data_IF_602293705300
#
_entry.id   IF_602293705300
#
_cell.length_a   1.000
_cell.length_b   1.000
_cell.length_c   1.000
_cell.angle_alpha   90.00
_cell.angle_beta   90.00
_cell.angle_gamma   90.00
#
_symmetry.space_group_name_H-M   'P 1'
#
loop_
_entity.id
_entity.type
_entity.pdbx_description
1 polymer ?
#
# COMPACT_ATOMS: atom_id res chain seq x y z
N UNK A 1 -42.01 -6.92 13.19
CA UNK A 1 -41.04 -5.97 13.20
C UNK A 1 -39.61 -6.47 14.03
N UNK A 2 -39.75 -7.91 14.01
CA UNK A 2 -38.50 -8.33 14.64
C UNK A 2 -37.04 -8.97 13.40
N UNK A 3 -37.81 -8.92 12.60
CA UNK A 3 -37.04 -9.47 11.44
C UNK A 3 -36.36 -8.45 10.41
N UNK A 4 -36.89 -6.86 10.52
CA UNK A 4 -36.39 -6.10 9.71
C UNK A 4 -35.14 -5.44 10.84
N UNK A 5 -35.65 -5.20 11.82
CA UNK A 5 -34.64 -5.28 12.54
C UNK A 5 -33.35 -5.71 13.09
N UNK A 6 -33.31 -7.28 12.73
CA UNK A 6 -32.25 -8.16 12.38
C UNK A 6 -31.55 -7.84 10.82
N UNK A 7 -31.78 -7.60 9.99
CA UNK A 7 -31.76 -7.49 8.66
C UNK A 7 -30.91 -6.07 8.53
N UNK A 8 -31.70 -4.90 9.51
CA UNK A 8 -30.75 -3.47 9.47
C UNK A 8 -29.62 -3.73 9.98
N UNK A 9 -29.42 -4.47 11.65
CA UNK A 9 -28.40 -4.98 12.60
C UNK A 9 -27.19 -5.68 11.24
N UNK A 10 -27.85 -6.39 11.16
CA UNK A 10 -26.29 -6.90 10.27
C UNK A 10 -25.97 -6.74 9.23
N UNK A 11 -26.66 -5.39 8.73
CA UNK A 11 -26.24 -4.51 7.56
C UNK A 11 -25.20 -3.65 8.14
N UNK A 12 -25.75 -3.20 9.13
CA UNK A 12 -24.72 -1.79 9.83
C UNK A 12 -23.75 -2.80 10.11
N UNK A 13 -23.79 -4.00 11.24
CA UNK A 13 -22.25 -4.94 11.81
C UNK A 13 -21.74 -5.13 10.23
N UNK A 14 -21.84 -5.25 9.27
CA UNK A 14 -21.10 -5.36 8.01
C UNK A 14 -20.18 -3.86 7.89
N UNK A 15 -21.51 -2.55 7.43
CA UNK A 15 -20.79 -1.66 7.47
C UNK A 15 -19.31 -0.90 8.16
N UNK A 16 -19.48 -1.36 9.68
CA UNK A 16 -19.06 -1.24 10.71
C UNK A 16 -17.90 -2.30 10.58
N UNK A 17 -17.99 -3.40 10.41
CA UNK A 17 -16.55 -4.55 10.32
C UNK A 17 -15.50 -4.43 9.21
N UNK A 18 -16.04 -3.15 8.17
CA UNK A 18 -14.99 -3.06 6.90
C UNK A 18 -14.13 -1.68 7.03
N UNK A 19 -14.39 -1.20 7.89
CA UNK A 19 -13.80 0.23 8.26
C UNK A 19 -12.73 0.15 9.54
N UNK A 20 -12.21 -1.17 9.57
CA UNK A 20 -11.09 -0.91 10.56
C UNK A 20 -9.73 -0.56 9.33
N UNK A 21 -9.41 0.16 9.97
CA UNK A 21 -8.05 0.96 9.04
C UNK A 21 -6.72 -0.82 9.07
N UNK A 22 -6.57 -0.85 7.66
CA UNK A 22 -5.74 -1.92 7.33
C UNK A 22 -4.40 -1.74 8.67
N UNK A 23 -3.77 -0.82 9.25
CA UNK A 23 -3.33 -0.57 10.39
C UNK A 23 -3.24 -1.53 11.35
N UNK A 24 -3.96 -1.61 12.11
CA UNK A 24 -3.96 -2.46 12.98
C UNK A 24 -4.01 -4.31 12.77
N UNK A 25 -3.18 -5.03 11.79
CA UNK A 25 -2.94 -6.28 11.33
C UNK A 25 -1.87 -6.45 10.38
N UNK A 26 -0.54 -5.74 10.70
CA UNK A 26 1.02 -6.12 9.97
C UNK A 26 0.78 -5.80 8.74
N UNK A 27 -0.13 -4.92 8.33
CA UNK A 27 0.09 -4.49 6.84
C UNK A 27 0.42 -2.78 6.13
N UNK A 28 1.59 -2.68 7.11
CA UNK A 28 2.24 -1.20 6.54
C UNK A 28 3.86 -1.42 6.78
N UNK A 29 4.05 -0.16 6.35
CA UNK A 29 5.50 -0.33 6.37
C UNK A 29 5.85 0.97 6.22
N UNK A 30 7.40 1.72 6.98
CA UNK A 30 7.95 2.60 6.51
C UNK A 30 9.34 3.05 5.88
N UNK A 31 9.25 4.15 4.48
CA UNK A 31 10.11 4.63 4.01
C UNK A 31 11.29 5.73 5.13
N UNK A 32 12.29 4.88 5.11
CA UNK A 32 13.54 5.67 5.68
C UNK A 32 14.34 6.16 4.68
N UNK A 33 14.98 7.30 4.38
CA UNK A 33 15.89 8.20 3.32
C UNK A 33 17.25 7.74 3.64
N UNK A 34 18.37 7.51 3.09
CA UNK A 34 19.43 7.71 3.24
C UNK A 34 19.49 9.28 3.53
N UNK A 35 20.74 9.66 4.12
CA UNK A 35 20.95 11.20 3.95
C UNK A 35 20.95 12.14 2.51
N UNK A 36 19.96 12.74 2.43
CA UNK A 36 19.51 13.04 1.39
C UNK A 36 21.17 14.23 1.00
N UNK A 37 21.44 14.60 -0.71
CA UNK A 37 22.27 16.35 -0.62
C UNK A 37 21.79 17.02 0.09
N UNK A 38 21.94 17.89 0.69
CA UNK A 38 22.40 19.29 1.29
C UNK A 38 21.75 20.15 0.49
N UNK A 39 21.42 20.33 -0.87
CA UNK A 39 21.03 21.13 -1.73
C UNK A 39 20.44 20.49 -2.70
N UNK A 40 19.18 20.11 -3.26
CA UNK A 40 18.57 19.77 -4.57
C UNK A 40 18.48 20.81 -5.88
N UNK A 41 18.79 20.79 -6.94
CA UNK A 41 19.32 22.03 -8.30
C UNK A 41 18.17 21.43 -9.20
N UNK A 42 17.39 22.32 -9.93
CA UNK A 42 16.53 21.81 -11.06
C UNK A 42 17.18 20.93 -12.41
N UNK A 43 16.45 20.60 -12.84
CA UNK A 43 17.42 19.45 -13.80
C UNK A 43 18.76 18.34 -14.01
N UNK A 44 19.31 18.58 -12.07
CA UNK A 44 20.19 17.85 -12.06
C UNK A 44 20.04 16.22 -11.63
N UNK A 45 20.65 15.46 -11.44
CA UNK A 45 20.27 13.82 -11.19
C UNK A 45 21.16 13.73 -10.03
N UNK A 46 20.19 13.69 -9.02
CA UNK A 46 20.65 12.64 -7.69
C UNK A 46 20.61 11.40 -7.27
N UNK A 47 21.39 10.60 -7.07
CA UNK A 47 21.01 9.05 -6.68
C UNK A 47 20.75 9.52 -4.80
N UNK A 48 19.58 8.74 -4.51
CA UNK A 48 18.90 8.62 -3.41
C UNK A 48 18.58 7.55 -2.97
N UNK A 49 19.27 6.55 -2.16
CA UNK A 49 19.38 6.31 -1.29
C UNK A 49 17.72 5.73 -0.36
N UNK A 50 17.12 4.65 -0.17
CA UNK A 50 15.77 4.47 0.83
C UNK A 50 15.64 2.89 1.13
N UNK A 51 15.05 2.71 2.40
CA UNK A 51 14.90 1.72 2.83
C UNK A 51 13.17 1.50 3.14
N UNK A 52 13.09 0.45 2.90
CA UNK A 52 11.57 -0.24 3.18
C UNK A 52 11.23 -1.18 4.23
N UNK A 53 10.79 -0.71 5.51
CA UNK A 53 10.42 -1.38 6.74
C UNK A 53 9.33 -2.06 7.38
N UNK A 54 9.19 -3.20 6.83
CA UNK A 54 7.73 -3.82 7.51
C UNK A 54 7.43 -3.17 8.86
N UNK A 55 6.67 -2.82 9.45
CA UNK A 55 6.61 -2.22 10.81
C UNK A 55 7.23 -1.07 11.05
N UNK A 56 8.15 -0.33 10.43
CA UNK A 56 9.31 0.43 10.76
C UNK A 56 10.14 -0.31 11.16
N UNK A 57 10.79 -1.65 11.34
CA UNK A 57 11.58 -1.93 12.32
C UNK A 57 12.65 -3.22 11.17
N UNK A 58 11.85 -3.70 10.41
CA UNK A 58 12.79 -4.48 9.78
C UNK A 58 12.04 -4.60 8.35
N UNK A 59 13.17 -5.42 7.59
CA UNK A 59 12.91 -5.66 5.77
C UNK A 59 11.56 -6.62 5.85
N UNK A 60 10.58 -6.40 4.99
CA UNK A 60 9.49 -7.45 4.58
C UNK A 60 10.24 -8.63 4.08
N UNK A 61 9.72 -9.64 4.41
CA UNK A 61 10.39 -11.31 3.90
C UNK A 61 9.18 -11.58 2.68
N UNK A 62 9.53 -11.82 1.50
CA UNK A 62 8.92 -11.52 0.37
C UNK A 62 8.67 -10.56 -0.58
N UNK A 63 7.78 -11.02 -1.75
CA UNK A 63 7.78 -9.97 -2.85
C UNK A 63 6.86 -8.56 -2.45
N UNK A 64 7.61 -7.60 -2.68
CA UNK A 64 6.97 -6.17 -2.62
C UNK A 64 6.43 -5.70 -3.57
N UNK A 65 6.63 -6.16 -4.91
CA UNK A 65 6.88 -5.64 -6.18
C UNK A 65 6.78 -4.32 -6.28
N UNK A 66 6.52 -3.33 -7.12
CA UNK A 66 6.66 -2.15 -7.34
C UNK A 66 7.51 -1.38 -5.95
N UNK A 67 8.30 -0.92 -5.88
CA UNK A 67 9.43 0.16 -4.80
C UNK A 67 9.92 1.49 -5.58
N UNK A 68 9.47 2.74 -5.22
CA UNK A 68 10.41 3.88 -5.59
C UNK A 68 9.67 5.15 -4.69
N UNK A 69 9.89 6.16 -4.99
CA UNK A 69 9.90 7.88 -4.77
C UNK A 69 8.81 8.15 -5.90
N UNK A 70 7.62 8.30 -5.50
CA UNK A 70 6.82 9.46 -5.72
C UNK A 70 7.05 10.68 -5.30
N UNK A 71 7.37 11.87 -6.36
CA UNK A 71 6.67 13.33 -6.00
C UNK A 71 5.91 14.05 -6.89
N UNK A 72 5.10 14.35 -5.79
CA UNK A 72 3.29 14.72 -6.67
C UNK A 72 3.66 16.70 -5.97
N UNK A 73 3.36 17.47 -7.18
CA UNK A 73 2.74 18.77 -7.24
C UNK A 73 1.30 19.15 -6.15
N UNK A 74 1.33 20.47 -5.79
CA UNK A 74 -0.49 20.65 -5.30
C UNK A 74 -1.29 20.34 -6.34
N UNK A 75 -0.77 21.11 -7.90
CA UNK A 75 -1.33 21.20 -8.67
C UNK A 75 -2.17 18.94 -9.57
N UNK A 76 -1.62 18.12 -8.98
CA UNK A 76 -1.35 16.54 -9.27
C UNK A 76 -0.56 16.24 -10.05
N UNK A 77 0.16 17.32 -10.43
CA UNK A 77 1.27 16.46 -11.55
C UNK A 77 2.24 15.77 -10.75
N UNK A 78 2.50 14.61 -11.23
CA UNK A 78 3.43 13.05 -10.53
C UNK A 78 4.54 12.64 -11.58
N UNK A 79 5.39 12.10 -10.70
CA UNK A 79 6.68 11.22 -11.09
C UNK A 79 6.91 10.50 -10.07
N UNK A 80 7.09 8.75 -10.87
CA UNK A 80 7.54 8.31 -9.71
C UNK A 80 9.10 7.77 -10.59
N UNK A 81 9.61 7.61 -9.26
CA UNK A 81 11.30 7.02 -9.86
C UNK A 81 11.45 5.94 -9.21
N UNK A 82 11.31 4.70 -10.13
CA UNK A 82 11.86 3.53 -9.88
C UNK A 82 12.57 2.61 -8.61
N UNK A 83 12.68 2.24 -7.76
CA UNK A 83 13.92 1.74 -6.96
C UNK A 83 13.92 0.57 -7.24
N UNK A 84 15.47 0.81 -7.06
CA UNK A 84 16.99 -1.08 -7.56
C UNK A 84 17.02 -0.97 -6.25
N UNK A 85 16.77 -2.10 -5.86
CA UNK A 85 17.09 -2.91 -4.81
C UNK A 85 18.33 -2.95 -4.74
N UNK A 86 18.90 -2.80 -3.79
CA UNK A 86 20.33 -3.09 -3.16
C UNK A 86 20.86 -4.13 -2.44
N UNK A 87 22.21 -4.63 -2.19
CA UNK A 87 22.20 -6.06 -1.69
C UNK A 87 21.78 -6.30 -0.11
N UNK A 88 21.29 -5.29 0.30
CA UNK A 88 20.61 -5.71 1.19
C UNK A 88 19.41 -5.38 1.76
N UNK A 89 19.23 -6.12 2.67
CA UNK A 89 17.63 -6.44 1.94
C UNK A 89 16.48 -5.10 2.75
N UNK A 90 15.77 -5.06 2.05
CA UNK A 90 14.75 -3.10 2.12
C UNK A 90 15.20 -2.36 1.66
N UNK A 91 16.57 -2.48 1.47
CA UNK A 91 17.43 -1.08 0.88
C UNK A 91 17.27 -0.99 -0.74
N UNK A 92 16.99 0.60 -1.27
CA UNK A 92 16.99 0.62 -2.72
C UNK A 92 17.71 2.05 -3.06
N UNK A 93 18.19 1.95 -4.32
CA UNK A 93 18.49 3.09 -4.75
C UNK A 93 17.44 3.72 -6.15
N UNK A 94 17.27 4.85 -6.22
CA UNK A 94 16.78 5.88 -7.30
C UNK A 94 17.21 6.71 -7.86
N UNK A 95 17.59 7.13 -9.00
CA UNK A 95 18.08 8.53 -10.06
C UNK A 95 17.12 9.17 -10.03
N UNK A 96 17.04 10.51 -9.55
CA UNK A 96 16.27 11.80 -9.78
C UNK A 96 16.40 12.89 -10.15
N UNK A 97 15.81 13.49 -10.65
CA UNK A 97 15.95 14.50 -11.62
C UNK A 97 14.73 14.88 -11.82
N UNK A 98 14.65 16.14 -10.76
CA UNK A 98 13.53 17.12 -10.24
C UNK A 98 12.93 18.23 -10.97
N UNK A 99 11.93 18.40 -11.37
CA UNK A 99 11.88 20.35 -12.05
C UNK A 99 12.03 20.88 -10.88
N UNK A 100 11.80 22.46 -11.41
CA UNK A 100 11.82 23.51 -9.89
C UNK A 100 10.17 23.46 -9.53
N UNK A 101 10.24 23.67 -8.40
CA UNK A 101 8.84 23.56 -7.55
C UNK A 101 9.23 22.92 -6.16
N UNK A 102 7.69 22.79 -5.42
CA UNK A 102 7.73 22.30 -4.58
C UNK A 102 6.93 20.81 -4.58
N UNK A 103 7.56 19.93 -4.06
CA UNK A 103 7.02 18.16 -4.09
C UNK A 103 6.89 17.45 -2.99
N UNK A 104 5.26 17.03 -2.48
CA UNK A 104 5.18 16.14 -1.71
C UNK A 104 5.95 14.82 -2.29
N UNK A 105 6.95 14.55 -1.69
CA UNK A 105 7.39 13.34 -1.57
C UNK A 105 7.20 12.00 -0.55
N UNK A 106 6.56 10.68 -1.63
CA UNK A 106 6.24 9.51 -0.67
C UNK A 106 6.90 8.46 -1.34
N UNK A 107 7.05 7.43 -0.22
CA UNK A 107 8.05 6.74 -0.56
C UNK A 107 6.43 5.53 -1.38
N UNK A 108 6.51 4.87 -2.72
CA UNK A 108 5.78 3.53 -3.06
C UNK A 108 6.25 2.15 -2.85
N UNK A 109 5.90 1.25 -1.59
CA UNK A 109 6.18 0.32 -0.77
C UNK A 109 5.44 -1.10 -1.14
N UNK A 110 4.97 -1.05 -2.72
CA UNK A 110 4.82 -2.31 -2.85
C UNK A 110 3.10 -2.44 -2.60
N UNK A 111 3.12 -3.43 -1.89
CA UNK A 111 1.66 -4.16 -1.50
C UNK A 111 1.30 -3.23 -0.10
N UNK A 112 2.39 -2.50 0.78
CA UNK A 112 1.91 -1.41 1.32
C UNK A 112 1.05 -0.33 0.79
N UNK A 113 0.75 0.51 2.17
CA UNK A 113 0.07 1.88 1.67
C UNK A 113 1.10 2.59 1.55
N UNK A 114 1.62 3.84 0.21
CA UNK A 114 2.27 4.76 0.54
C UNK A 114 2.84 5.86 1.59
N UNK A 115 3.80 5.92 1.81
CA UNK A 115 4.66 6.50 2.97
C UNK A 115 4.93 7.99 2.62
N UNK A 116 4.46 8.62 3.53
CA UNK A 116 4.44 10.30 3.28
C UNK A 116 5.94 10.77 3.73
N UNK A 117 6.81 10.64 2.94
CA UNK A 117 8.84 10.94 3.69
C UNK A 117 8.88 12.47 3.63
N UNK A 118 8.16 13.40 2.96
CA UNK A 118 8.27 14.73 3.41
C UNK A 118 7.82 15.56 1.99
N UNK A 119 8.33 17.02 2.10
CA UNK A 119 9.03 17.83 1.30
C UNK A 119 9.99 18.00 0.48
N UNK A 120 10.12 18.10 -0.79
CA UNK A 120 10.97 18.75 -1.26
C UNK A 120 10.91 19.95 -1.87
N UNK A 121 11.75 21.07 -2.23
CA UNK A 121 11.73 21.83 -2.40
C UNK A 121 12.94 22.65 -3.49
N UNK A 122 12.67 22.64 -4.95
CA UNK A 122 13.58 22.54 -5.59
C UNK A 122 13.59 24.21 -6.31
N UNK A 123 14.90 24.89 -6.37
CA UNK A 123 16.12 24.54 -5.71
C UNK A 123 15.86 24.67 -4.29
N UNK A 124 16.57 24.41 -3.51
CA UNK A 124 16.10 23.59 -2.08
C UNK A 124 16.43 22.94 -1.38
N UNK A 125 15.98 21.97 -0.62
CA UNK A 125 16.20 21.34 0.46
C UNK A 125 15.23 19.85 0.59
N UNK A 126 15.45 18.96 0.85
CA UNK A 126 14.08 17.53 1.47
C UNK A 126 13.90 17.74 2.69
N UNK A 127 13.24 18.13 3.32
CA UNK A 127 12.42 18.58 4.39
C UNK A 127 11.82 16.73 5.08
N UNK A 128 12.39 16.28 5.92
CA UNK A 128 11.57 14.79 5.90
C UNK A 128 10.71 14.81 7.37
N UNK A 129 9.40 14.47 7.18
CA UNK A 129 8.67 14.31 7.89
C UNK A 129 9.04 13.31 9.25
N UNK A 130 8.60 13.76 10.66
CA UNK A 130 8.53 13.03 11.43
C UNK A 130 7.91 11.63 11.34
N UNK A 131 8.34 10.48 11.57
CA UNK A 131 7.42 9.84 12.32
C UNK A 131 6.45 9.87 12.83
N UNK A 132 5.26 9.43 12.55
CA UNK A 132 4.33 9.55 13.34
C UNK A 132 4.19 9.13 14.48
N UNK A 133 3.86 9.85 15.95
CA UNK A 133 3.79 9.27 17.42
C UNK A 133 3.22 7.70 17.36
N UNK A 134 2.43 7.44 16.76
CA UNK A 134 1.53 5.92 16.84
C UNK A 134 2.46 5.07 16.11
N UNK A 135 3.38 4.91 15.36
CA UNK A 135 3.32 4.36 14.71
C UNK A 135 5.12 4.11 15.62
N UNK A 136 5.68 5.29 15.85
CA UNK A 136 6.28 5.22 17.41
C UNK A 136 6.45 3.95 18.17
N UNK A 137 5.04 4.27 18.84
CA UNK A 137 4.52 2.82 19.64
C UNK A 137 4.64 2.09 19.30
N UNK A 138 4.51 1.57 18.36
CA UNK A 138 4.68 0.09 17.47
C UNK A 138 6.23 -0.28 17.29
N UNK A 139 7.13 0.45 16.69
CA UNK A 139 8.76 1.01 16.11
C UNK A 139 9.21 -0.03 17.80
N UNK A 140 8.95 0.93 18.80
CA UNK A 140 9.58 0.93 20.32
C UNK A 140 9.46 -0.83 20.67
N UNK A 141 8.46 -1.68 20.49
CA UNK A 141 7.80 -2.58 21.16
C UNK A 141 8.88 -3.84 20.35
N UNK A 142 9.32 -3.94 19.10
CA UNK A 142 9.13 -4.95 18.39
C UNK A 142 10.87 -5.21 18.09
N UNK A 143 11.84 -4.66 19.04
CA UNK A 143 13.38 -4.21 18.62
C UNK A 143 13.83 -5.96 18.61
N UNK A 144 13.52 -6.40 17.99
CA UNK A 144 14.81 -7.73 17.49
C UNK A 144 15.84 -7.43 16.89
N UNK A 145 17.09 -7.40 16.49
CA UNK A 145 18.24 -7.42 16.20
C UNK A 145 18.00 -8.07 14.73
N UNK A 146 17.64 -7.03 13.81
CA UNK A 146 17.60 -7.38 11.99
C UNK A 146 19.09 -6.70 11.56
N UNK A 147 19.68 -6.44 12.46
CA UNK A 147 20.77 -5.66 11.37
C UNK A 147 22.11 -5.43 11.57
N UNK A 148 22.60 -6.08 10.13
CA UNK A 148 24.00 -6.23 9.80
C UNK A 148 25.16 -4.66 9.82
N UNK A 149 26.16 -4.87 9.80
CA UNK A 149 27.38 -3.67 9.23
C UNK A 149 26.14 -2.61 8.86
N UNK A 150 25.73 -2.83 7.59
CA UNK A 150 24.77 -1.89 7.18
C UNK A 150 23.55 -1.66 8.03
N UNK A 151 22.89 -0.47 7.81
CA UNK A 151 20.93 -0.69 8.72
C UNK A 151 21.17 0.70 7.88
N UNK A 152 19.32 1.00 8.51
CA UNK A 152 19.31 2.33 8.31
C UNK A 152 19.71 3.47 9.25
N UNK A 153 19.78 4.65 8.86
CA UNK A 153 20.12 5.91 9.64
C UNK A 153 18.96 5.77 10.66
N UNK A 154 19.38 5.95 11.95
CA UNK A 154 18.61 6.06 13.40
C UNK A 154 18.75 4.85 13.97
N UNK A 155 19.03 3.54 13.23
CA UNK A 155 19.10 1.85 13.82
C UNK A 155 20.57 2.08 14.10
N UNK A 156 20.48 1.40 15.76
CA UNK A 156 21.74 1.17 16.03
C UNK A 156 23.02 -0.10 15.78
N UNK A 157 23.53 -0.23 15.35
CA UNK A 157 24.82 -0.54 15.37
C UNK A 157 24.70 -2.28 15.96
N UNK A 158 24.03 -3.23 16.07
CA UNK A 158 24.32 -4.39 16.67
C UNK A 158 24.00 -4.36 18.16
N UNK A 159 22.38 -5.22 18.63
CA UNK A 159 22.80 -5.80 19.78
C UNK A 159 21.70 -5.10 20.77
N UNK A 160 21.88 -3.76 20.46
CA UNK A 160 21.34 -3.15 21.96
C UNK A 160 20.64 -1.89 20.99
N UNK A 161 19.20 -2.11 21.06
CA UNK A 161 17.81 -1.17 20.66
C UNK A 161 17.43 -0.10 21.42
N UNK A 162 18.37 1.13 21.20
CA UNK A 162 17.86 2.49 20.94
C UNK A 162 17.46 3.46 19.79
N UNK A 163 16.66 3.48 19.40
CA UNK A 163 16.69 4.61 17.80
C UNK A 163 17.20 5.96 18.65
N UNK A 164 18.55 6.45 18.03
CA UNK A 164 19.14 7.68 18.84
C UNK A 164 18.34 8.91 18.18
N UNK A 165 17.52 9.80 19.23
CA UNK A 165 17.41 10.83 18.20
C UNK A 165 18.48 11.79 17.59
N UNK A 166 18.24 12.20 16.36
CA UNK A 166 19.00 13.23 16.15
C UNK A 166 20.58 13.44 15.93
N UNK A 167 21.11 12.79 14.70
CA UNK A 167 22.96 13.14 14.20
C UNK A 167 21.91 14.00 13.50
N UNK A 168 22.84 15.44 13.38
CA UNK A 168 22.99 16.33 12.19
C UNK A 168 23.74 16.04 11.10
N UNK A 169 23.53 16.00 9.99
CA UNK A 169 24.36 15.46 9.17
C UNK A 169 25.95 16.43 9.13
N UNK A 170 26.53 16.64 9.28
CA UNK A 170 28.01 16.95 9.40
C UNK A 170 28.49 16.52 8.45
N UNK A 171 29.13 17.79 7.29
CA UNK A 171 29.86 17.22 6.07
C UNK A 171 30.43 16.31 6.19
N UNK A 172 30.09 15.32 4.83
CA UNK A 172 30.96 14.09 4.41
C UNK A 172 31.05 15.09 3.02
N UNK A 173 32.47 15.47 2.92
CA UNK A 173 33.04 16.44 1.72
C UNK A 173 33.20 15.35 0.72
N UNK A 174 31.87 15.15 -0.23
CA UNK A 174 32.32 14.43 -1.38
C UNK A 174 32.96 15.02 -2.63
N UNK A 175 34.03 14.34 -2.71
CA UNK A 175 35.25 14.21 -3.79
C UNK A 175 34.59 14.10 -5.28
N UNK A 176 34.43 15.23 -5.97
CA UNK A 176 33.83 14.57 -7.38
C UNK A 176 34.96 13.81 -8.08
N UNK A 177 34.84 12.78 -8.79
CA UNK A 177 35.63 12.23 -9.46
C UNK A 177 35.18 13.58 -11.07
N UNK A 178 36.42 13.63 -11.36
CA UNK A 178 36.63 14.38 -12.79
C UNK A 178 36.11 13.38 -13.93
N UNK A 179 35.25 13.86 -15.21
CA UNK A 179 34.49 13.46 -16.38
C UNK A 179 35.54 12.66 -17.02
N UNK A 180 35.58 11.89 -17.26
CA UNK A 180 36.43 10.75 -18.18
C UNK A 180 35.23 10.47 -19.67
N UNK A 181 36.52 11.11 -20.75
CA UNK A 181 35.72 11.03 -22.03
C UNK A 181 35.39 10.13 -22.51
N UNK A 182 34.69 10.42 -23.41
CA UNK A 182 33.59 9.38 -24.29
C UNK A 182 34.18 8.89 -25.21
N UNK A 183 34.64 7.38 -25.20
CA UNK A 183 34.74 7.06 -26.78
C UNK A 183 33.77 6.56 -27.56
N UNK A 184 33.09 6.78 -28.83
CA UNK A 184 32.71 6.99 -29.72
C UNK A 184 32.38 5.21 -30.24
N UNK A 185 31.58 4.27 -30.21
CA UNK A 185 31.10 3.35 -30.80
C UNK A 185 29.64 3.83 -32.01
N UNK A 186 29.53 3.72 -32.95
CA UNK A 186 29.08 3.89 -33.94
C UNK A 186 27.74 2.94 -34.10
N UNK A 187 26.52 3.00 -34.77
CA UNK A 187 25.18 3.29 -34.45
C UNK A 187 24.76 1.87 -34.93
N UNK A 188 23.55 1.24 -34.31
CA UNK A 188 23.00 0.40 -35.03
C UNK A 188 21.97 0.93 -35.41
N UNK A 189 21.05 0.60 -36.92
CA UNK A 189 19.96 1.03 -37.22
C UNK A 189 18.25 0.48 -36.75
N UNK A 190 17.42 1.19 -37.10
CA UNK A 190 15.89 0.63 -36.13
C UNK A 190 15.14 -0.50 -36.91
N UNK A 191 14.32 -0.79 -35.98
CA UNK A 191 13.53 -2.04 -36.53
C UNK A 191 12.00 -0.95 -36.07
N UNK A 192 11.57 -0.39 -36.86
CA UNK A 192 10.21 0.00 -37.20
C UNK A 192 8.97 -1.04 -37.55
N UNK A 193 8.50 -1.10 -36.36
CA UNK A 193 6.76 -1.53 -36.69
C UNK A 193 6.22 -2.61 -37.63
N UNK A 194 5.64 -3.55 -36.50
CA UNK A 194 4.15 -4.06 -37.05
C UNK A 194 3.67 -4.10 -35.64
N UNK A 195 2.02 -3.84 -35.27
CA UNK A 195 1.47 -3.54 -35.80
C UNK A 195 0.22 -4.46 -35.47
N UNK A 196 -0.97 -3.65 -35.12
CA UNK A 196 -2.30 -4.56 -34.70
C UNK A 196 -2.71 -5.19 -33.32
N UNK A 197 -3.61 -5.09 -32.75
CA UNK A 197 -4.46 -5.81 -32.17
C UNK A 197 -4.69 -5.50 -30.64
N UNK A 198 -5.26 -5.20 -30.36
CA UNK A 198 -7.25 -5.21 -29.73
C UNK A 198 -7.11 -5.92 -28.33
N UNK A 199 -7.81 -5.17 -27.40
CA UNK A 199 -8.88 -5.59 -26.42
C UNK A 199 -8.64 -6.81 -25.49
N UNK A 200 -8.77 -6.31 -24.38
CA UNK A 200 -9.86 -6.68 -23.00
C UNK A 200 -9.19 -6.12 -21.57
N UNK A 201 -10.10 -5.30 -21.00
CA UNK A 201 -10.37 -4.77 -19.94
C UNK A 201 -10.83 -5.79 -18.77
N UNK A 202 -10.69 -6.54 -18.81
CA UNK A 202 -10.87 -7.48 -17.82
C UNK A 202 -10.03 -7.54 -16.22
N UNK A 203 -11.36 -7.56 -15.43
CA UNK A 203 -11.33 -7.46 -14.40
C UNK A 203 -10.93 -8.51 -13.45
N UNK A 204 -9.68 -8.56 -12.69
CA UNK A 204 -8.94 -9.88 -12.34
C UNK A 204 -9.47 -10.81 -11.81
N UNK A 205 -9.58 -12.15 -12.40
CA UNK A 205 -10.71 -13.20 -11.80
C UNK A 205 -10.82 -13.33 -9.84
N UNK A 206 -10.26 -12.72 -9.21
CA UNK A 206 -10.78 -12.60 -7.61
C UNK A 206 -11.57 -11.60 -7.19
N UNK A 207 -12.00 -10.49 -8.39
CA UNK A 207 -13.11 -10.44 -8.13
C UNK A 207 -14.56 -10.91 -8.30
N UNK A 208 -14.43 -11.87 -9.17
CA UNK A 208 -15.40 -13.42 -9.53
C UNK A 208 -15.55 -14.10 -8.20
N UNK A 209 -14.63 -14.54 -7.71
CA UNK A 209 -14.88 -15.38 -6.32
C UNK A 209 -15.22 -14.76 -5.05
N UNK A 210 -15.36 -13.23 -5.20
CA UNK A 210 -16.41 -12.66 -4.06
C UNK A 210 -17.99 -12.84 -4.09
N UNK A 211 -18.13 -12.21 -5.47
CA UNK A 211 -19.83 -12.31 -6.08
C UNK A 211 -19.60 -13.86 -5.86
N UNK A 212 -19.30 -14.87 -6.28
CA UNK A 212 -20.40 -15.74 -6.51
C UNK A 212 -20.12 -16.95 -5.10
N UNK A 213 -19.49 -16.41 -3.76
CA UNK A 213 -19.63 -16.79 -2.60
C UNK A 213 -21.03 -16.30 -2.26
N UNK A 214 -21.04 -15.17 -1.65
CA UNK A 214 -21.81 -14.36 -1.47
C UNK A 214 -23.48 -14.34 -2.16
N UNK A 215 -23.29 -14.48 -3.57
CA UNK A 215 -24.70 -14.73 -4.25
C UNK A 215 -25.26 -16.16 -3.95
N UNK A 216 -24.22 -17.45 -3.84
CA UNK A 216 -24.91 -18.72 -3.28
C UNK A 216 -25.99 -18.66 -1.76
N UNK A 217 -25.15 -17.88 -0.94
CA UNK A 217 -25.70 -17.85 0.61
C UNK A 217 -26.77 -17.47 0.46
N UNK A 218 -27.11 -15.94 -0.60
CA UNK A 218 -28.54 -14.95 -0.25
C UNK A 218 -29.25 -16.15 -1.34
N UNK A 219 -29.48 -16.97 -2.46
CA UNK A 219 -29.82 -17.88 -3.20
C UNK A 219 -30.75 -18.58 -2.06
N UNK A 220 -30.23 -19.53 -1.52
CA UNK A 220 -30.17 -20.25 -0.31
C UNK A 220 -31.07 -20.35 0.57
N UNK A 221 -30.90 -18.92 0.95
CA UNK A 221 -31.89 -18.05 1.70
C UNK A 221 -33.40 -17.51 1.40
N UNK A 222 -33.25 -17.28 0.32
CA UNK A 222 -34.19 -16.85 -0.34
C UNK A 222 -35.70 -18.39 -0.68
N UNK A 223 -34.71 -19.57 -1.26
CA UNK A 223 -35.44 -20.79 -1.90
C UNK A 223 -36.04 -21.15 -0.35
N UNK A 224 -35.63 -21.04 1.06
CA UNK A 224 -36.31 -21.52 1.85
C UNK A 224 -37.63 -21.10 2.70
N UNK A 225 -37.56 -19.12 2.14
CA UNK A 225 -38.62 -18.60 2.72
C UNK A 225 -39.75 -18.88 1.35
N UNK A 226 -39.75 -18.79 0.33
CA UNK A 226 -40.75 -19.23 -0.33
C UNK A 226 -41.02 -21.00 -0.49
N UNK A 227 -40.24 -21.32 -0.11
CA UNK A 227 -40.69 -23.23 0.18
C UNK A 227 -41.77 -23.39 1.59
N UNK A 228 -41.50 -21.97 2.66
CA UNK A 228 -42.60 -22.12 3.96
C UNK A 228 -43.58 -21.40 3.42
N UNK A 229 -43.46 -20.29 2.78
CA UNK A 229 -45.10 -19.53 2.66
C UNK A 229 -46.09 -20.41 1.51
N UNK A 230 -45.51 -21.39 0.83
CA UNK A 230 -46.20 -21.94 0.04
C UNK A 230 -46.58 -23.12 1.01
N UNK A 231 -46.43 -23.73 1.89
CA UNK A 231 -46.96 -24.55 2.56
C UNK A 231 -48.26 -23.81 3.57
N UNK A 232 -47.97 -22.79 3.93
CA UNK A 232 -48.64 -21.97 4.64
C UNK A 232 -50.08 -21.45 3.81
N UNK A 233 -49.94 -21.37 2.29
CA UNK A 233 -51.32 -21.26 1.29
C UNK A 233 -51.84 -22.77 1.51
N UNK A 234 -51.19 -23.24 1.44
CA UNK A 234 -52.08 -24.87 1.33
C UNK A 234 -53.16 -25.30 2.19
N UNK A 235 -52.44 -24.46 3.62
CA UNK A 235 -53.34 -24.56 4.40
C UNK A 235 -54.32 -24.48 4.99
N UNK A 236 -54.86 -23.01 4.27
CA UNK A 236 -55.87 -22.09 4.26
C UNK A 236 -57.29 -22.40 3.80
N UNK A 237 -57.16 -23.31 2.84
CA UNK A 237 -58.29 -23.80 2.11
C UNK A 237 -58.42 -25.01 2.42
N UNK A 238 -58.64 -25.69 3.05
CA UNK A 238 -59.80 -26.99 3.33
C UNK A 238 -60.94 -26.43 3.95
N UNK A 239 -61.69 -26.47 2.83
CA UNK A 239 -63.42 -26.29 2.97
C UNK A 239 -63.70 -27.81 3.49
N UNK A 240 -63.41 -27.91 4.70
CA UNK A 240 -63.96 -29.30 4.87
C UNK A 240 -64.31 -29.92 6.39
N UNK A 241 -64.83 -28.68 7.30
CA UNK A 241 -65.01 -29.11 8.42
C UNK A 241 -66.24 -28.32 9.38
N UNK A 242 -67.07 -27.86 8.77
CA UNK A 242 -68.36 -27.83 9.93
C UNK A 242 -69.91 -28.75 9.52
N UNK A 243 -69.29 -29.90 9.90
CA UNK A 243 -70.86 -30.41 9.87
C UNK A 243 -71.21 -30.61 11.44
N UNK A 244 -72.42 -29.70 12.10
CA UNK A 244 -72.95 -30.17 13.23
C UNK A 244 -73.70 -31.14 13.12
N UNK A 245 -73.20 -32.13 13.75
CA UNK A 245 -74.08 -33.41 14.26
C UNK A 245 -75.37 -32.95 14.91
N UNK A 246 -76.20 -32.88 15.32
CA UNK A 246 -77.40 -32.56 16.56
C UNK A 246 -77.60 -33.93 16.59
N UNK A 247 -77.67 -34.63 17.59
CA UNK A 247 -78.20 -35.74 18.05
C UNK A 247 -79.75 -35.39 19.01
N UNK A 248 -80.79 -35.88 19.04
CA UNK A 248 -81.79 -36.79 19.94
C UNK A 248 -82.58 -35.10 20.37
#
# INVERSE_FOLDING_TARGET
MTALAAVVLAAVVALVAGSVPAAASGGWAVTYLDPPPSRFESGKSYAVGFWVLQHGTHPFEGELGDVGLRLTREDGESVLFDGTALPEAGHYATSVVVPEGEWKVAGVQGIFAPYPVGTLTVPGVLKINPIEPDLLHYISADAEDHWGAVHPPGFPVGGEGTLAPDSPADEAVATAPAPVAATAGAPAAPNAARGSGQDSGGVPAYTLAIAAVGGALLAATGLSLARRRRVEEEQETDPGADTIAIPG
#
